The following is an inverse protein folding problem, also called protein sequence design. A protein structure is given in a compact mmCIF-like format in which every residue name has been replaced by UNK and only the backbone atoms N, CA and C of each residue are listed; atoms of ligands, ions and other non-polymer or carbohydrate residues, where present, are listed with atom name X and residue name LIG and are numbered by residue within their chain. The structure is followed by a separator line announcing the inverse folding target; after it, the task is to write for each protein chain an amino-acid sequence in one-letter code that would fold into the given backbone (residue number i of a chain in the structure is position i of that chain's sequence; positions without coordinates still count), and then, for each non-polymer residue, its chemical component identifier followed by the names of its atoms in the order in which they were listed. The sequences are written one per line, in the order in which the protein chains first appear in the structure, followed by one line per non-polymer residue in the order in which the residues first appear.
data_IF_939584876805
#
_entry.id   IF_939584876805
#
_cell.length_a   1.000
_cell.length_b   1.000
_cell.length_c   1.000
_cell.angle_alpha   90.00
_cell.angle_beta   90.00
_cell.angle_gamma   90.00
#
_symmetry.space_group_name_H-M   'P 1'
#
loop_
_entity.id
_entity.type
_entity.pdbx_description
1 polymer ?
#
# COMPACT_ATOMS: atom_id res chain seq x y z
N UNK A 1 -22.73 9.11 8.98
CA UNK A 1 -23.94 8.17 9.40
C UNK A 1 -24.82 9.13 10.18
N UNK A 2 -25.38 10.30 9.97
CA UNK A 2 -26.42 10.86 10.96
C UNK A 2 -27.61 10.65 10.27
N UNK A 3 -29.06 10.87 11.26
CA UNK A 3 -29.97 10.62 11.26
C UNK A 3 -30.92 9.37 12.03
N UNK A 4 -31.92 9.22 12.05
CA UNK A 4 -32.57 7.65 12.34
C UNK A 4 -32.21 6.62 11.99
N UNK A 5 -32.32 6.81 10.95
CA UNK A 5 -32.09 5.62 9.79
C UNK A 5 -30.81 4.53 9.82
N UNK A 6 -29.89 5.65 10.41
CA UNK A 6 -28.85 4.79 10.55
C UNK A 6 -28.59 4.06 12.05
N UNK A 7 -29.39 4.80 12.62
CA UNK A 7 -28.98 3.79 13.86
C UNK A 7 -28.41 2.51 14.37
N UNK A 8 -29.31 1.58 13.84
CA UNK A 8 -28.54 0.25 13.56
C UNK A 8 -27.10 0.21 12.86
N UNK A 9 -26.39 0.86 12.02
CA UNK A 9 -25.66 0.69 12.16
C UNK A 9 -24.60 1.67 12.72
N UNK A 10 -25.00 2.69 13.86
CA UNK A 10 -24.10 2.90 15.20
C UNK A 10 -23.94 2.39 16.18
N UNK A 11 -25.34 1.54 16.14
CA UNK A 11 -25.11 0.34 17.08
C UNK A 11 -24.18 -0.65 16.70
N UNK A 12 -23.78 -1.01 15.55
CA UNK A 12 -22.73 -1.91 15.29
C UNK A 12 -21.45 -1.12 15.29
N UNK A 13 -21.20 -0.03 14.79
CA UNK A 13 -19.81 0.54 14.88
C UNK A 13 -19.50 0.82 16.62
N UNK A 14 -20.59 0.87 17.50
CA UNK A 14 -20.33 0.74 19.09
C UNK A 14 -19.93 -0.22 19.76
N UNK A 15 -20.80 -1.72 19.26
CA UNK A 15 -20.42 -2.98 18.96
C UNK A 15 -18.67 -3.00 18.75
N UNK A 16 -18.28 -2.48 17.66
CA UNK A 16 -16.56 -2.54 17.23
C UNK A 16 -16.24 -1.70 18.05
N UNK A 17 -16.60 -1.18 18.71
CA UNK A 17 -15.52 -0.07 19.83
C UNK A 17 -15.27 1.57 19.68
N UNK A 18 -16.22 1.91 18.18
CA UNK A 18 -16.29 3.46 18.06
C UNK A 18 -17.20 4.00 19.48
N UNK A 19 -16.40 5.48 19.80
CA UNK A 19 -17.05 6.33 20.18
C UNK A 19 -18.40 6.76 19.78
N UNK A 20 -19.45 6.85 20.87
CA UNK A 20 -21.34 7.43 20.79
C UNK A 20 -20.80 9.05 20.13
N UNK A 21 -20.06 9.79 20.48
CA UNK A 21 -19.42 11.12 20.35
C UNK A 21 -18.81 11.61 19.16
N UNK A 22 -17.60 10.28 18.92
CA UNK A 22 -17.13 10.60 17.50
C UNK A 22 -17.61 10.41 15.96
N UNK A 23 -18.91 9.48 16.44
CA UNK A 23 -19.90 9.39 15.09
C UNK A 23 -20.65 10.65 14.52
N UNK A 24 -20.64 10.94 12.95
CA UNK A 24 -20.60 12.39 12.44
C UNK A 24 -19.99 13.41 12.51
N UNK A 25 -19.15 13.49 13.44
CA UNK A 25 -18.17 14.41 13.82
C UNK A 25 -16.74 14.71 13.23
N UNK A 26 -16.21 13.01 12.99
CA UNK A 26 -14.93 12.86 13.37
C UNK A 26 -14.59 11.82 11.69
N UNK A 27 -14.18 11.78 10.58
CA UNK A 27 -13.75 10.71 9.79
C UNK A 27 -13.60 9.51 9.52
N UNK A 28 -13.92 8.77 9.15
CA UNK A 28 -14.07 7.07 9.09
C UNK A 28 -12.67 7.08 8.50
N UNK A 29 -11.56 6.56 8.60
CA UNK A 29 -10.54 6.82 7.85
C UNK A 29 -10.14 4.58 7.96
N UNK A 30 -10.37 3.99 6.31
CA UNK A 30 -10.01 3.00 6.17
C UNK A 30 -8.31 2.75 6.60
N UNK A 31 -8.16 1.88 7.14
CA UNK A 31 -6.53 1.26 6.50
C UNK A 31 -6.71 0.49 5.82
N UNK A 32 -5.92 0.41 5.06
CA UNK A 32 -6.24 -1.27 3.95
C UNK A 32 -4.59 -1.62 4.11
N UNK A 33 -4.51 -2.41 5.13
CA UNK A 33 -3.02 -2.83 5.52
C UNK A 33 -3.30 -4.38 4.66
N UNK A 34 -2.16 -4.52 4.27
CA UNK A 34 -1.53 -5.98 3.88
C UNK A 34 -0.62 -6.83 4.68
N UNK A 35 -0.77 -6.73 5.79
CA UNK A 35 -0.16 -7.71 6.86
C UNK A 35 -0.34 -9.20 6.32
N UNK A 36 0.68 -10.15 6.25
CA UNK A 36 0.58 -11.35 6.17
C UNK A 36 2.05 -11.86 6.39
N UNK A 37 1.66 -12.82 6.90
CA UNK A 37 2.81 -14.00 7.52
C UNK A 37 3.53 -14.59 6.72
N UNK A 38 2.87 -14.72 5.50
CA UNK A 38 3.46 -15.74 4.32
C UNK A 38 5.12 -14.29 3.63
N UNK A 39 5.16 -13.11 3.66
CA UNK A 39 5.83 -12.01 3.08
C UNK A 39 7.01 -11.76 4.04
N UNK A 40 8.10 -11.97 3.85
CA UNK A 40 9.02 -11.42 4.64
C UNK A 40 8.86 -9.99 4.73
N UNK A 41 7.99 -9.20 3.40
CA UNK A 41 8.11 -7.70 3.32
C UNK A 41 6.69 -7.09 4.24
N UNK A 42 6.21 -7.81 4.66
CA UNK A 42 4.85 -7.78 5.25
C UNK A 42 4.63 -8.50 6.81
N UNK A 43 5.35 -9.23 6.89
CA UNK A 43 5.44 -9.80 8.85
C UNK A 43 5.27 -8.98 9.89
N UNK A 44 5.87 -6.96 9.20
CA UNK A 44 5.57 -6.55 10.68
C UNK A 44 4.56 -5.32 10.40
N UNK A 45 3.49 -5.34 9.48
CA UNK A 45 2.76 -4.34 8.81
C UNK A 45 1.86 -4.69 9.70
N UNK A 46 1.62 -5.44 10.67
CA UNK A 46 0.74 -5.82 11.92
C UNK A 46 0.76 -4.38 13.29
N UNK A 47 2.27 -4.30 12.94
CA UNK A 47 2.60 -3.41 14.00
C UNK A 47 2.30 -1.94 13.58
N UNK A 48 2.42 -1.99 12.24
CA UNK A 48 2.53 -0.79 11.12
C UNK A 48 1.29 -0.04 11.21
N UNK A 49 0.05 -1.03 11.02
CA UNK A 49 -0.82 -1.11 11.45
C UNK A 49 -1.97 -0.04 12.51
N UNK A 50 -1.06 -0.49 14.12
CA UNK A 50 -1.34 -0.02 14.85
C UNK A 50 -0.77 1.08 15.71
N UNK A 51 0.84 1.19 14.99
CA UNK A 51 1.21 2.97 14.29
C UNK A 51 0.08 3.82 14.14
N UNK A 52 -0.14 3.36 12.72
CA UNK A 52 -1.38 4.40 12.18
C UNK A 52 -2.33 4.31 12.82
N UNK A 53 -3.15 3.72 13.35
CA UNK A 53 -4.39 3.71 14.05
C UNK A 53 -4.40 4.85 15.15
N UNK A 54 -3.22 4.84 16.13
CA UNK A 54 -3.04 5.43 16.79
C UNK A 54 -2.74 6.65 16.55
N UNK A 55 -1.97 7.23 15.54
CA UNK A 55 -1.66 8.30 14.91
C UNK A 55 -2.94 9.39 14.02
N UNK A 56 -3.89 8.11 13.58
CA UNK A 56 -5.19 8.53 13.40
C UNK A 56 -6.22 8.91 14.20
N UNK A 57 -6.23 8.50 15.62
CA UNK A 57 -6.53 8.71 16.58
C UNK A 57 -6.34 10.31 17.53
N UNK A 58 -4.84 10.32 17.41
CA UNK A 58 -4.95 11.17 17.53
C UNK A 58 -4.64 12.57 17.31
N UNK A 59 -5.23 12.58 15.69
CA UNK A 59 -5.29 13.30 14.90
C UNK A 59 -6.55 14.11 14.36
N UNK A 60 -7.40 13.33 15.22
CA UNK A 60 -8.99 12.92 15.10
C UNK A 60 -9.89 12.32 14.63
N UNK A 61 -8.93 11.53 13.86
CA UNK A 61 -9.94 10.25 12.81
C UNK A 61 -10.51 9.23 14.03
N UNK A 62 -11.28 8.16 13.08
CA UNK A 62 -11.95 7.24 13.38
C UNK A 62 -10.94 5.57 12.66
N UNK A 63 -9.74 5.72 12.80
CA UNK A 63 -9.59 4.18 12.36
C UNK A 63 -9.71 2.80 12.00
N UNK A 64 -10.46 2.21 10.94
CA UNK A 64 -10.58 1.35 10.40
C UNK A 64 -9.75 0.50 10.13
N UNK A 65 -9.15 -0.66 10.36
CA UNK A 65 -8.13 -1.61 9.91
C UNK A 65 -8.86 -3.03 9.10
N UNK A 66 -8.56 -3.04 7.66
CA UNK A 66 -8.58 -4.40 7.27
C UNK A 66 -7.99 -4.83 6.73
N UNK A 67 -7.34 -6.16 6.16
CA UNK A 67 -6.09 -6.53 5.82
C UNK A 67 -6.91 -6.93 4.19
N UNK A 68 -5.95 -6.59 3.21
CA UNK A 68 -5.65 -7.30 2.25
C UNK A 68 -5.02 -8.69 1.69
N UNK A 69 -5.42 -9.47 0.71
CA UNK A 69 -4.58 -10.41 0.58
C UNK A 69 -2.71 -10.06 0.12
N UNK A 70 -2.50 -11.00 0.04
CA UNK A 70 -0.78 -10.52 -0.80
C UNK A 70 0.25 -11.82 -1.42
N UNK A 71 0.67 -11.87 -2.56
CA UNK A 71 1.33 -12.44 -2.97
C UNK A 71 2.94 -12.25 -2.74
N UNK A 72 3.70 -13.14 -2.80
CA UNK A 72 5.24 -12.63 -2.63
C UNK A 72 5.38 -13.00 -4.43
N UNK A 73 5.99 -12.62 -5.50
CA UNK A 73 6.58 -13.07 -6.44
C UNK A 73 7.62 -14.15 -6.31
N UNK A 74 8.31 -13.51 -5.30
CA UNK A 74 10.01 -14.42 -5.26
C UNK A 74 9.75 -15.78 -4.77
N UNK A 75 8.94 -16.03 -3.61
CA UNK A 75 8.28 -16.82 -3.27
C UNK A 75 7.55 -18.10 -3.98
N UNK A 76 6.37 -17.20 -5.03
CA UNK A 76 6.06 -17.87 -6.28
C UNK A 76 6.74 -18.06 -7.46
N UNK A 77 7.99 -17.56 -7.10
CA UNK A 77 9.15 -17.85 -9.11
C UNK A 77 9.52 -19.21 -8.79
N UNK A 78 9.11 -19.40 -10.26
CA UNK A 78 9.55 -21.20 -10.74
C UNK A 78 8.50 -22.14 -10.38
N UNK A 79 7.86 -22.00 -9.79
CA UNK A 79 6.36 -22.91 -9.38
C UNK A 79 4.58 -22.18 -10.10
N UNK A 80 3.86 -23.29 -9.99
CA UNK A 80 2.28 -22.56 -10.67
C UNK A 80 1.73 -21.96 -9.41
N UNK A 81 2.71 -21.22 -8.39
CA UNK A 81 2.19 -20.20 -7.91
C UNK A 81 2.31 -18.83 -8.61
N UNK A 82 3.08 -18.59 -9.35
CA UNK A 82 3.05 -17.63 -10.16
C UNK A 82 1.83 -17.00 -11.09
N UNK A 83 1.10 -17.84 -11.17
CA UNK A 83 -0.10 -17.92 -11.76
C UNK A 83 -0.93 -16.70 -10.83
N UNK A 84 -0.94 -17.14 -9.88
CA UNK A 84 -1.75 -15.91 -8.89
C UNK A 84 -0.93 -14.77 -8.27
N UNK A 85 -0.53 -14.46 -8.99
CA UNK A 85 0.88 -13.25 -8.56
C UNK A 85 -0.63 -11.93 -9.39
N UNK A 86 -0.14 -11.50 -10.91
CA UNK A 86 -0.89 -10.68 -11.17
C UNK A 86 -2.04 -11.05 -11.20
N UNK A 87 -3.27 -11.61 -11.27
CA UNK A 87 -4.61 -11.89 -10.72
C UNK A 87 -4.39 -11.39 -9.29
N UNK A 88 -3.94 -11.08 -8.53
CA UNK A 88 -4.08 -11.04 -6.99
C UNK A 88 -3.86 -8.88 -7.00
N UNK A 89 -3.63 -8.75 -7.99
CA UNK A 89 -3.61 -6.99 -8.02
C UNK A 89 -5.08 -6.69 -8.13
N UNK A 90 -5.96 -7.14 -9.05
CA UNK A 90 -7.14 -7.04 -9.18
C UNK A 90 -8.32 -7.50 -8.68
N UNK A 91 -8.06 -8.33 -7.29
CA UNK A 91 -8.70 -8.99 -5.85
C UNK A 91 -8.68 -7.84 -4.95
N UNK A 92 -7.05 -7.19 -4.50
CA UNK A 92 -6.36 -6.60 -3.74
C UNK A 92 -7.57 -5.21 -3.99
N UNK A 93 -7.80 -4.51 -5.16
CA UNK A 93 -8.27 -3.75 -5.93
C UNK A 93 -9.84 -3.65 -5.33
N UNK A 94 -10.38 -4.99 -5.91
CA UNK A 94 -12.11 -5.19 -5.59
C UNK A 94 -11.94 -5.23 -3.62
N UNK A 95 -11.19 -5.82 -3.25
CA UNK A 95 -11.37 -6.08 -1.80
C UNK A 95 -11.38 -4.44 -0.95
N UNK A 96 -10.67 -3.97 -1.37
CA UNK A 96 -10.23 -2.01 -0.82
C UNK A 96 -11.55 -1.25 -0.97
N UNK A 97 -12.13 -1.50 -2.38
CA UNK A 97 -13.41 -0.73 -2.56
C UNK A 97 -14.64 -1.63 -2.02
N UNK A 98 -15.14 -2.54 -1.95
CA UNK A 98 -15.96 -2.94 -1.10
C UNK A 98 -15.93 -2.44 0.47
N UNK A 99 -14.30 -2.82 0.51
CA UNK A 99 -14.58 -2.48 2.35
C UNK A 99 -15.30 -0.49 2.27
N UNK A 100 -14.32 -0.35 1.89
CA UNK A 100 -14.54 1.22 1.86
C UNK A 100 -15.99 1.88 1.68
N UNK A 101 -16.71 0.96 0.37
CA UNK A 101 -17.72 1.79 -0.10
C UNK A 101 -19.15 1.15 0.58
N UNK A 102 -18.97 0.10 1.00
CA UNK A 102 -19.81 -0.78 1.99
C UNK A 102 -19.74 -0.25 3.44
N UNK A 103 -19.02 0.24 3.89
CA UNK A 103 -18.58 0.65 5.51
C UNK A 103 -18.90 2.83 5.39
N UNK A 104 -18.88 2.62 3.85
CA UNK A 104 -18.85 4.43 4.16
C UNK A 104 -17.98 5.44 4.62
N UNK A 105 -16.46 4.39 4.35
CA UNK A 105 -15.44 5.50 4.65
C UNK A 105 -15.27 6.50 3.67
N UNK A 106 -14.51 7.74 4.78
CA UNK A 106 -14.04 9.10 4.74
C UNK A 106 -13.15 9.43 3.62
N UNK A 107 -12.35 8.61 4.40
CA UNK A 107 -10.80 8.78 3.62
C UNK A 107 -10.23 7.23 3.76
N UNK A 108 -8.81 7.39 3.20
CA UNK A 108 -7.97 5.67 2.81
C UNK A 108 -6.37 5.47 3.30
N UNK A 109 -5.90 5.14 3.73
CA UNK A 109 -5.08 4.71 4.32
C UNK A 109 -4.02 3.34 3.69
N UNK A 110 -3.25 3.31 2.51
CA UNK A 110 -2.76 2.31 1.96
C UNK A 110 -1.27 1.79 2.82
N UNK A 111 -1.12 0.66 3.42
CA UNK A 111 -0.07 -0.45 3.99
C UNK A 111 0.50 -1.10 2.76
N UNK A 112 0.89 -0.91 1.77
CA UNK A 112 1.29 -1.60 0.63
C UNK A 112 2.99 -2.06 1.34
N UNK A 113 2.97 -3.18 0.86
CA UNK A 113 4.67 -3.58 0.49
C UNK A 113 5.25 -4.87 -0.56
N UNK A 114 4.75 -5.42 -1.29
CA UNK A 114 4.87 -6.40 -2.52
C UNK A 114 4.36 -5.82 -3.86
N UNK A 115 5.49 -6.51 -5.06
CA UNK A 115 4.66 -6.12 -6.38
C UNK A 115 3.49 -5.98 -6.98
N UNK A 116 2.37 -6.58 -6.40
CA UNK A 116 1.02 -6.46 -7.36
C UNK A 116 0.13 -5.76 -5.74
N UNK A 117 0.50 -5.51 -4.81
CA UNK A 117 0.02 -5.03 -3.75
C UNK A 117 -0.18 -3.48 -3.75
N UNK A 118 0.85 -2.25 -4.29
CA UNK A 118 0.99 -1.15 -4.35
C UNK A 118 0.35 -0.96 -5.58
N UNK A 119 0.20 -2.05 -6.89
CA UNK A 119 -0.12 -0.96 -7.81
C UNK A 119 -2.20 -1.50 -7.51
N UNK A 120 -2.30 -2.67 -7.06
CA UNK A 120 -3.69 -2.95 -6.68
C UNK A 120 -4.07 -2.13 -5.99
N UNK A 121 -4.09 -1.56 -4.77
CA UNK A 121 -4.01 -0.69 -3.90
C UNK A 121 -4.14 0.80 -4.49
N UNK A 122 -3.55 1.28 -5.83
CA UNK A 122 -3.48 2.01 -6.45
C UNK A 122 -4.78 2.05 -7.27
N UNK A 123 -5.22 1.23 -8.04
CA UNK A 123 -6.61 0.82 -8.77
C UNK A 123 -7.39 1.16 -7.69
N UNK A 124 -8.05 0.68 -6.47
CA UNK A 124 -8.79 1.41 -5.78
C UNK A 124 -8.67 2.55 -5.50
N UNK A 125 -7.68 3.08 -4.98
CA UNK A 125 -7.63 4.75 -4.79
C UNK A 125 -8.35 5.32 -5.56
N UNK A 126 -7.34 4.77 -7.13
CA UNK A 126 -8.38 5.65 -8.36
C UNK A 126 -9.34 5.50 -8.51
N UNK A 127 -10.10 4.39 -8.05
CA UNK A 127 -11.56 3.92 -8.59
C UNK A 127 -12.21 4.67 -7.55
N UNK A 128 -12.32 4.34 -6.00
CA UNK A 128 -12.71 5.30 -4.97
C UNK A 128 -13.40 6.65 -5.39
N UNK A 129 -11.67 7.13 -5.34
CA UNK A 129 -11.46 8.86 -5.57
C UNK A 129 -11.86 9.29 -4.12
N UNK A 130 -11.26 9.19 -2.77
CA UNK A 130 -11.71 9.77 -2.02
C UNK A 130 -10.25 10.15 -1.13
N UNK A 131 -10.16 10.91 -0.23
CA UNK A 131 -8.92 11.14 0.12
C UNK A 131 -7.92 10.10 0.26
N UNK A 132 -6.51 10.28 -0.47
CA UNK A 132 -6.11 8.57 0.12
C UNK A 132 -4.20 9.21 0.20
N UNK A 133 -3.57 8.41 1.12
CA UNK A 133 -2.34 8.28 1.70
C UNK A 133 -1.70 7.07 1.35
N UNK A 134 -0.86 6.90 0.56
CA UNK A 134 0.14 5.66 0.68
C UNK A 134 1.07 5.73 1.93
N UNK A 135 1.85 4.75 2.44
CA UNK A 135 2.81 4.34 3.49
C UNK A 135 3.21 3.18 3.17
N UNK A 136 4.34 2.54 3.24
CA UNK A 136 4.46 1.14 2.63
C UNK A 136 5.40 0.87 4.26
N UNK A 137 5.65 -0.53 4.03
CA UNK A 137 6.22 -1.04 4.84
C UNK A 137 8.06 -0.68 5.05
N UNK A 138 8.47 -0.47 4.07
CA UNK A 138 9.73 0.13 3.74
C UNK A 138 10.39 -1.43 2.51
N UNK A 139 11.93 -0.58 2.37
CA UNK A 139 12.55 -1.86 1.75
C UNK A 139 13.31 -2.38 3.04
N UNK A 140 13.67 -3.78 2.68
CA UNK A 140 14.53 -4.11 3.64
C UNK A 140 16.15 -4.10 3.28
N UNK A 141 17.03 -4.15 4.45
CA UNK A 141 18.65 -4.11 4.49
C UNK A 141 19.06 -5.06 3.03
N UNK A 142 20.16 -4.63 2.33
CA UNK A 142 21.25 -5.52 1.87
C UNK A 142 21.34 -6.18 2.88
N UNK A 143 21.52 -7.54 1.88
CA UNK A 143 21.92 -8.95 2.50
C UNK A 143 23.46 -8.91 2.21
N UNK A 144 24.27 -9.42 3.25
CA UNK A 144 25.91 -9.28 3.01
C UNK A 144 26.52 -10.92 3.53
N UNK A 145 26.86 -11.32 2.22
CA UNK A 145 27.34 -12.78 1.93
C UNK A 145 29.17 -12.69 2.23
N UNK A 146 29.24 -13.91 2.80
CA UNK A 146 30.85 -14.16 3.29
C UNK A 146 31.05 -15.47 2.20
N UNK A 147 32.12 -15.09 1.27
CA UNK A 147 32.36 -16.20 -0.16
C UNK A 147 33.13 -16.66 0.79
N UNK A 148 33.58 -18.42 -0.07
CA UNK A 148 34.23 -19.52 -0.16
C UNK A 148 35.70 -18.83 0.35
N UNK A 149 36.06 -17.81 -0.53
CA UNK A 149 37.51 -17.15 -0.44
C UNK A 149 37.80 -15.66 0.74
N UNK A 150 36.65 -16.10 1.72
CA UNK A 150 36.71 -14.79 2.18
C UNK A 150 36.26 -13.50 1.81
N UNK A 151 36.15 -13.85 0.69
CA UNK A 151 35.46 -12.23 0.13
C UNK A 151 34.33 -11.82 0.99
N UNK A 152 33.82 -10.74 0.93
CA UNK A 152 32.50 -10.02 2.10
C UNK A 152 31.89 -9.21 0.64
N UNK A 153 30.73 -10.03 0.45
CA UNK A 153 29.81 -9.39 -1.20
C UNK A 153 28.66 -8.71 -0.02
N UNK A 154 28.12 -7.73 -0.63
CA UNK A 154 26.68 -7.04 -1.14
C UNK A 154 25.53 -7.95 -1.68
N UNK A 155 24.59 -8.86 -0.47
CA UNK A 155 24.10 -9.77 -1.48
C UNK A 155 22.59 -9.40 -1.87
N UNK A 156 21.72 -9.69 -2.81
CA UNK A 156 20.63 -10.08 -3.05
C UNK A 156 19.70 -11.10 -3.19
N UNK A 157 18.11 -11.24 -3.10
CA UNK A 157 17.63 -12.35 -3.94
C UNK A 157 17.94 -12.64 -4.89
N UNK A 158 18.61 -12.18 -6.33
CA UNK A 158 18.94 -12.49 -7.58
C UNK A 158 20.12 -13.33 -7.04
N UNK A 159 21.11 -12.83 -6.59
CA UNK A 159 22.28 -13.23 -6.24
C UNK A 159 22.38 -14.59 -5.89
N UNK A 160 21.55 -15.44 -4.43
CA UNK A 160 20.69 -16.55 -4.54
C UNK A 160 20.50 -17.11 -5.65
N UNK A 161 19.62 -16.97 -6.88
CA UNK A 161 19.24 -17.52 -7.95
C UNK A 161 20.03 -17.93 -9.17
N UNK A 162 21.00 -16.79 -9.12
CA UNK A 162 22.56 -16.95 -9.79
C UNK A 162 22.97 -18.35 -9.37
N UNK A 163 23.63 -18.29 -7.86
CA UNK A 163 24.22 -19.24 -7.18
C UNK A 163 23.51 -20.48 -7.50
N UNK A 164 22.18 -20.77 -7.67
CA UNK A 164 21.39 -22.12 -7.78
C UNK A 164 21.72 -22.46 -8.87
N UNK A 165 21.98 -21.76 -10.15
CA UNK A 165 22.26 -22.12 -11.56
C UNK A 165 23.61 -22.23 -12.10
N UNK A 166 24.63 -22.22 -11.10
CA UNK A 166 25.53 -22.49 -10.95
C UNK A 166 26.25 -23.45 -10.32
N UNK A 167 26.75 -24.48 -11.34
CA UNK A 167 27.09 -26.14 -10.61
C UNK A 167 28.60 -25.60 -9.94
N UNK A 168 29.51 -24.77 -9.56
CA UNK A 168 30.35 -24.86 -9.29
C UNK A 168 30.25 -24.13 -8.33
N UNK A 169 29.13 -24.15 -7.23
CA UNK A 169 28.49 -23.43 -5.80
C UNK A 169 28.13 -24.48 -5.12
N UNK A 170 29.02 -25.09 -4.24
CA UNK A 170 28.90 -25.80 -3.67
C UNK A 170 26.76 -25.73 -2.34
N UNK A 171 26.48 -26.75 -1.96
CA UNK A 171 25.36 -26.91 -1.43
C UNK A 171 25.27 -25.91 -0.15
N UNK A 172 26.80 -25.74 0.58
CA UNK A 172 27.05 -25.09 1.76
C UNK A 172 26.91 -23.74 1.92
N UNK A 173 27.79 -23.52 0.53
CA UNK A 173 27.74 -22.00 0.02
C UNK A 173 26.18 -21.90 -0.51
N UNK A 174 25.64 -22.28 -1.12
CA UNK A 174 23.81 -21.89 -1.33
C UNK A 174 23.83 -21.83 0.31
N UNK A 175 23.44 -22.64 1.15
CA UNK A 175 23.06 -22.53 2.15
C UNK A 175 23.32 -20.95 2.87
N UNK A 176 24.70 -20.46 2.90
CA UNK A 176 25.08 -19.41 3.10
C UNK A 176 23.94 -18.43 2.38
N UNK A 177 24.17 -18.39 1.21
CA UNK A 177 23.61 -17.02 0.75
C UNK A 177 21.56 -17.09 1.01
N UNK A 178 21.19 -18.40 1.08
CA UNK A 178 19.89 -18.62 1.69
C UNK A 178 19.46 -17.52 3.50
N UNK A 179 20.90 -17.93 4.07
CA UNK A 179 20.91 -17.11 5.17
C UNK A 179 20.89 -15.68 5.20
N UNK A 180 21.45 -15.30 4.30
CA UNK A 180 22.76 -13.92 4.25
C UNK A 180 21.65 -12.96 3.36
N UNK A 181 21.30 -13.01 2.63
CA UNK A 181 20.19 -12.53 0.99
C UNK A 181 19.25 -11.56 1.82
N UNK A 182 18.34 -11.90 2.66
CA UNK A 182 17.57 -11.62 2.97
C UNK A 182 17.76 -11.91 4.79
N UNK A 183 17.92 -10.41 5.11
CA UNK A 183 18.35 -10.48 6.29
C UNK A 183 17.81 -9.57 7.12
N UNK A 184 16.81 -8.91 7.33
CA UNK A 184 15.37 -8.42 7.87
C UNK A 184 13.74 -7.88 7.52
N UNK A 185 12.85 -7.49 7.84
CA UNK A 185 11.79 -7.76 7.36
C UNK A 185 11.41 -6.22 6.47
N UNK A 186 10.73 -6.13 5.43
CA UNK A 186 11.07 -5.66 4.64
C UNK A 186 10.63 -6.10 3.32
N UNK A 187 10.14 -5.04 2.07
CA UNK A 187 10.25 -5.41 0.42
C UNK A 187 11.84 -6.10 0.22
N UNK A 188 11.64 -6.56 -0.95
CA UNK A 188 13.18 -7.02 -1.26
C UNK A 188 14.46 -5.59 -1.19
N UNK A 189 15.56 -5.98 -1.07
CA UNK A 189 16.21 -5.16 -0.52
C UNK A 189 17.06 -4.39 -2.15
N UNK A 190 16.74 -4.79 -3.19
CA UNK A 190 17.09 -4.30 -4.37
C UNK A 190 15.86 -3.60 -5.12
N UNK A 191 16.23 -2.89 -6.08
CA UNK A 191 14.88 -1.94 -6.98
C UNK A 191 14.20 -2.62 -7.80
N UNK A 192 13.98 -3.83 -7.10
CA UNK A 192 12.29 -4.81 -7.88
C UNK A 192 11.43 -3.80 -7.93
N UNK A 193 10.43 -4.77 -8.51
CA UNK A 193 8.72 -3.87 -8.62
C UNK A 193 8.32 -2.99 -7.59
N UNK A 194 8.37 -3.79 -6.12
CA UNK A 194 7.82 -3.61 -4.89
C UNK A 194 8.64 -1.85 -4.44
N UNK A 195 9.58 -1.80 -4.62
CA UNK A 195 10.18 -0.58 -4.21
C UNK A 195 10.11 0.37 -5.27
N UNK A 196 10.50 0.17 -6.49
CA UNK A 196 9.72 0.89 -7.38
C UNK A 196 8.37 1.57 -7.34
N UNK A 197 7.59 0.84 -7.64
CA UNK A 197 6.24 1.58 -7.00
C UNK A 197 6.36 1.93 -5.65
N UNK A 198 6.67 1.57 -4.89
CA UNK A 198 7.43 2.63 -3.43
C UNK A 198 7.29 3.78 -3.82
N UNK A 199 8.58 3.69 -4.48
CA UNK A 199 9.03 5.19 -4.71
C UNK A 199 8.20 5.50 -6.40
N UNK A 200 7.44 4.92 -6.60
CA UNK A 200 6.47 6.09 -8.02
C UNK A 200 5.42 6.67 -7.26
N UNK A 201 4.67 5.98 -6.13
CA UNK A 201 3.96 6.64 -5.02
C UNK A 201 4.21 7.95 -5.18
N UNK A 202 5.92 8.06 -4.31
CA UNK A 202 5.67 9.42 -4.23
C UNK A 202 5.85 10.55 -5.33
N UNK A 203 6.62 10.07 -6.53
CA UNK A 203 6.59 10.57 -7.62
C UNK A 203 5.11 11.16 -7.90
N UNK A 204 4.06 10.27 -8.07
CA UNK A 204 2.77 10.52 -8.35
C UNK A 204 2.01 11.36 -7.25
N UNK A 205 2.59 11.30 -6.14
CA UNK A 205 2.02 12.64 -4.91
C UNK A 205 1.38 11.56 -4.17
N UNK A 206 0.78 10.22 -3.96
CA UNK A 206 0.17 9.63 -2.89
C UNK A 206 0.60 9.93 -1.99
N UNK A 207 2.00 8.98 -2.11
CA UNK A 207 2.92 9.18 -0.65
C UNK A 207 3.97 10.12 -0.14
N UNK A 208 4.38 10.61 1.11
CA UNK A 208 5.27 11.37 1.82
C UNK A 208 6.88 10.58 1.01
N UNK A 209 7.06 11.66 0.82
CA UNK A 209 8.97 11.63 0.72
C UNK A 209 9.56 10.92 1.44
N UNK A 210 10.23 9.80 0.63
CA UNK A 210 10.75 8.88 2.17
C UNK A 210 10.33 7.10 1.85
N UNK A 211 9.24 7.43 1.41
CA UNK A 211 8.13 5.80 1.25
C UNK A 211 8.58 4.72 0.80
N UNK A 212 9.48 4.92 -0.56
CA UNK A 212 10.86 4.10 -1.00
C UNK A 212 11.83 3.94 -0.72
N UNK A 213 12.68 4.64 0.16
CA UNK A 213 13.96 4.84 0.18
C UNK A 213 14.48 4.31 1.85
N UNK A 214 13.29 4.89 3.17
CA UNK A 214 13.80 4.80 4.19
C UNK A 214 13.19 2.89 4.20
N UNK A 215 14.30 2.31 4.80
CA UNK A 215 14.61 1.07 5.44
C UNK A 215 13.48 0.62 6.39
N UNK A 216 12.73 -0.27 6.11
CA UNK A 216 11.68 -1.14 7.05
C UNK A 216 12.60 -1.04 8.94
N UNK A 217 13.30 -1.44 8.95
CA UNK A 217 14.01 -1.36 10.30
C UNK A 217 14.61 -0.06 10.55
N UNK A 218 14.78 1.05 9.54
CA UNK A 218 15.06 2.35 10.20
C UNK A 218 14.00 3.35 11.25
N UNK A 219 15.15 3.68 12.33
CA UNK A 219 14.18 4.77 13.26
C UNK A 219 12.80 5.67 12.69
N UNK A 220 13.42 6.33 11.72
CA UNK A 220 13.09 7.58 11.29
C UNK A 220 11.31 6.88 10.20
N UNK A 221 11.36 5.38 9.86
CA UNK A 221 9.95 4.93 9.22
C UNK A 221 8.94 4.99 10.22
N UNK A 222 8.93 5.23 11.37
CA UNK A 222 8.14 5.20 12.53
C UNK A 222 7.47 6.77 12.47
N UNK A 223 8.22 7.67 12.09
CA UNK A 223 7.86 8.86 11.61
C UNK A 223 7.16 9.24 10.77
N UNK A 224 7.37 8.91 9.77
CA UNK A 224 6.85 8.63 8.38
C UNK A 224 5.55 7.82 8.47
N UNK A 225 5.04 7.12 8.82
CA UNK A 225 4.23 6.84 9.38
C UNK A 225 2.97 7.49 10.17
N UNK A 226 3.41 8.04 11.43
CA UNK A 226 2.69 9.09 12.15
C UNK A 226 2.62 10.05 11.17
N UNK A 227 3.51 10.70 10.56
CA UNK A 227 2.89 11.81 9.23
C UNK A 227 1.91 11.71 8.25
N UNK A 228 1.99 10.30 7.94
CA UNK A 228 0.66 9.72 6.52
C UNK A 228 -0.18 10.06 7.24
N UNK A 229 -0.11 9.45 8.68
CA UNK A 229 -1.87 9.37 9.87
C UNK A 229 -2.53 10.51 9.89
N UNK A 230 -1.47 11.50 10.07
CA UNK A 230 -2.15 12.99 10.12
C UNK A 230 -2.26 13.27 9.14
N UNK A 231 -1.60 13.62 7.72
CA UNK A 231 -2.14 13.74 6.50
C UNK A 231 -3.14 13.14 5.96
N UNK A 232 -3.57 11.82 6.09
CA UNK A 232 -4.76 11.33 4.93
C UNK A 232 -6.21 12.00 6.74
N UNK A 233 -6.12 12.10 7.22
CA UNK A 233 -6.92 13.32 8.53
C UNK A 233 -7.10 14.49 7.82
N UNK A 234 -5.72 15.33 7.97
CA UNK A 234 -6.00 16.60 7.40
C UNK A 234 -6.36 16.55 5.82
N UNK A 235 -5.94 15.55 4.87
CA UNK A 235 -6.71 15.93 3.54
C UNK A 235 -8.63 15.36 3.55
N UNK A 236 -8.69 15.21 4.40
CA UNK A 236 -10.00 14.46 4.74
C UNK A 236 -10.64 15.23 5.11
N UNK A 237 -10.38 16.36 5.72
CA UNK A 237 -11.13 17.69 6.25
C UNK A 237 -11.19 18.63 5.20
N UNK A 238 -9.92 18.80 4.52
CA UNK A 238 -9.81 19.66 3.45
C UNK A 238 -10.84 19.25 2.73
N UNK A 239 -10.82 18.14 2.39
CA UNK A 239 -12.49 18.11 1.42
C UNK A 239 -13.57 17.85 1.75
N UNK A 240 -14.14 17.65 2.66
CA UNK A 240 -15.76 18.06 3.47
C UNK A 240 -15.61 18.71 4.04
N UNK A 241 -14.75 19.54 4.54
CA UNK A 241 -15.35 21.13 5.22
C UNK A 241 -14.66 22.03 4.42
N UNK A 242 -13.77 22.47 3.31
CA UNK A 242 -13.39 23.01 2.69
C UNK A 242 -13.65 23.09 1.14
N UNK A 243 -14.16 21.77 0.93
CA UNK A 243 -14.69 21.31 -0.54
C UNK A 243 -13.36 21.46 -1.57
N UNK A 244 -12.35 21.15 -1.10
CA UNK A 244 -11.00 20.69 -2.09
C UNK A 244 -10.86 20.18 -2.70
N UNK A 245 -11.35 19.89 -3.82
CA UNK A 245 -10.95 18.56 -4.66
C UNK A 245 -9.69 18.46 -5.52
N UNK A 246 -8.56 18.88 -4.99
CA UNK A 246 -7.37 18.96 -5.37
C UNK A 246 -6.87 18.16 -4.49
N UNK A 247 -7.14 17.94 -3.62
CA UNK A 247 -6.55 16.63 -2.43
C UNK A 247 -7.03 15.03 -3.21
N UNK A 248 -7.71 14.83 -3.99
CA UNK A 248 -8.39 13.74 -4.46
C UNK A 248 -7.55 12.90 -5.18
N UNK A 249 -7.15 11.64 -5.36
CA UNK A 249 -6.55 10.82 -6.29
C UNK A 249 -6.10 11.11 -7.31
N UNK A 250 -7.20 11.33 -8.23
CA UNK A 250 -7.57 11.60 -9.97
C UNK A 250 -6.78 12.94 -10.13
N UNK A 251 -7.11 13.41 -8.93
CA UNK A 251 -6.96 15.28 -9.23
C UNK A 251 -5.11 15.48 -9.03
N UNK A 252 -4.57 14.42 -8.12
CA UNK A 252 -3.00 14.45 -7.97
C UNK A 252 -2.50 13.72 -8.88
N UNK A 253 -3.06 12.26 -9.13
CA UNK A 253 -2.43 11.04 -10.21
C UNK A 253 -2.54 11.66 -11.55
N UNK A 254 -2.23 12.71 -12.02
CA UNK A 254 -2.38 13.23 -13.46
C UNK A 254 -2.03 12.68 -14.63
N UNK A 255 -2.36 12.80 -15.60
CA UNK A 255 -1.16 12.17 -16.81
C UNK A 255 0.11 12.59 -16.52
N UNK A 256 0.43 13.72 -16.43
CA UNK A 256 1.73 14.23 -16.36
C UNK A 256 2.41 13.60 -14.85
N UNK A 257 1.71 13.75 -13.37
CA UNK A 257 1.89 12.55 -12.40
C UNK A 257 2.96 11.37 -12.93
N UNK A 258 2.04 10.20 -13.62
CA UNK A 258 2.73 9.34 -14.42
C UNK A 258 3.64 9.28 -15.01
N UNK A 259 3.62 10.63 -15.84
CA UNK A 259 4.62 10.72 -16.96
C UNK A 259 5.85 10.72 -16.09
N UNK A 260 5.78 11.66 -15.01
CA UNK A 260 7.49 12.00 -14.16
C UNK A 260 7.59 10.37 -13.24
N UNK A 261 6.65 9.92 -12.72
CA UNK A 261 6.85 8.80 -12.18
C UNK A 261 7.38 7.91 -12.68
N UNK A 262 7.20 7.53 -14.31
CA UNK A 262 7.90 6.79 -15.13
C UNK A 262 9.21 7.40 -15.39
N UNK A 263 9.26 8.25 -15.73
CA UNK A 263 10.17 9.07 -16.43
C UNK A 263 11.96 8.79 -14.98
N UNK A 264 11.40 8.68 -13.54
CA UNK A 264 11.98 8.50 -12.81
C UNK A 264 12.77 7.48 -12.48
N UNK A 265 11.45 5.92 -13.26
CA UNK A 265 11.60 5.21 -12.71
C UNK A 265 12.41 4.60 -13.96
N UNK A 266 12.81 5.01 -14.93
CA UNK A 266 14.07 4.78 -16.15
C UNK A 266 14.58 5.46 -14.93
N UNK A 267 14.59 6.49 -15.00
CA UNK A 267 16.47 7.03 -14.53
C UNK A 267 16.77 6.36 -12.88
N UNK A 268 15.96 5.52 -12.00
CA UNK A 268 16.72 5.12 -11.01
C UNK A 268 17.10 3.83 -11.46
N UNK A 269 17.02 2.93 -12.74
CA UNK A 269 16.86 1.66 -13.00
C UNK A 269 15.93 0.75 -12.37
N UNK A 270 14.20 1.53 -12.10
CA UNK A 270 13.02 0.39 -11.77
C UNK A 270 13.13 -1.11 -12.12
N UNK A 271 12.08 -1.37 -11.73
CA UNK A 271 11.43 -2.68 -13.02
C UNK A 271 10.44 -2.06 -14.09
N UNK A 272 10.84 -3.20 -14.66
CA UNK A 272 10.12 -2.99 -16.33
C UNK A 272 8.54 -3.41 -15.96
N UNK A 273 8.50 -4.07 -15.03
CA UNK A 273 7.09 -4.40 -14.64
C UNK A 273 5.98 -3.40 -13.78
N UNK A 274 6.68 -2.13 -13.54
CA UNK A 274 6.18 -0.86 -13.35
C UNK A 274 6.17 -0.16 -14.10
N UNK A 275 6.30 -0.21 -15.16
CA UNK A 275 5.90 0.17 -16.46
C UNK A 275 4.42 -0.46 -17.00
N UNK A 276 4.33 -1.49 -17.00
CA UNK A 276 3.22 -2.33 -17.04
C UNK A 276 1.94 -1.56 -16.23
N UNK A 277 2.35 -1.82 -15.03
CA UNK A 277 1.54 -1.34 -13.91
C UNK A 277 0.93 0.03 -14.18
N UNK A 278 1.48 1.00 -14.32
CA UNK A 278 1.60 2.74 -14.46
C UNK A 278 0.92 2.48 -15.68
N UNK A 279 0.89 2.11 -16.90
CA UNK A 279 0.02 2.03 -17.83
C UNK A 279 -1.03 1.51 -17.92
N UNK A 280 -1.64 0.42 -16.84
CA UNK A 280 -3.20 0.03 -16.24
C UNK A 280 -3.55 1.05 -15.92
N UNK A 281 -3.48 2.05 -14.97
CA UNK A 281 -3.53 3.08 -14.04
C UNK A 281 -3.58 4.10 -15.02
N UNK A 282 -3.18 4.58 -16.12
CA UNK A 282 -3.39 5.66 -16.83
C UNK A 282 -4.69 5.55 -17.39
N UNK A 283 -5.14 4.03 -17.96
CA UNK A 283 -6.02 3.87 -18.43
C UNK A 283 -7.50 4.27 -17.62
N UNK A 284 -7.03 3.52 -16.35
CA UNK A 284 -8.61 4.11 -15.20
C UNK A 284 -8.39 5.33 -15.15
N UNK A 285 -7.87 6.42 -14.91
CA UNK A 285 -7.49 7.30 -14.53
C UNK A 285 -8.33 8.65 -15.53
N UNK A 286 -8.22 8.06 -16.98
CA UNK A 286 -8.97 8.31 -18.10
C UNK A 286 -10.48 8.42 -18.49
N UNK A 287 -11.48 7.19 -17.69
CA UNK A 287 -12.31 6.67 -17.69
C UNK A 287 -13.71 7.76 -16.98
N UNK A 288 -14.26 8.30 -17.76
CA UNK A 288 -15.37 9.60 -17.67
C UNK A 288 -16.63 9.04 -16.93
N UNK A 289 -16.74 7.97 -16.87
CA UNK A 289 -17.79 6.96 -16.13
C UNK A 289 -17.89 6.65 -15.17
N UNK A 290 -17.40 6.63 -13.86
CA UNK A 290 -17.72 6.07 -12.78
C UNK A 290 -18.49 7.21 -11.97
N UNK A 291 -19.24 7.70 -11.69
CA UNK A 291 -19.94 9.13 -10.96
C UNK A 291 -19.38 8.80 -9.72
N UNK A 292 -18.56 9.60 -9.49
CA UNK A 292 -17.83 10.17 -7.89
C UNK A 292 -18.89 9.78 -6.73
N UNK A 293 -19.07 9.33 -5.85
CA UNK A 293 -19.79 8.91 -4.77
C UNK A 293 -20.25 10.06 -4.28
N UNK A 294 -20.54 10.73 -4.92
CA UNK A 294 -21.16 12.15 -4.26
C UNK A 294 -22.03 11.43 -2.91
N UNK A 295 -21.97 11.56 -1.72
CA UNK A 295 -22.49 11.24 -0.75
C UNK A 295 -23.53 12.42 -0.27
N UNK A 296 -24.68 12.13 -1.35
CA UNK A 296 -26.34 12.89 -1.30
C UNK A 296 -26.86 11.74 -0.62
N UNK A 297 -26.73 11.81 0.97
CA UNK A 297 -27.63 11.12 1.50
C UNK A 297 -29.14 10.41 1.41
N UNK A 298 -29.77 11.01 0.05
CA UNK A 298 -30.80 10.71 -0.52
C UNK A 298 -30.87 9.10 -1.55
N UNK A 299 -29.62 8.97 -2.41
CA UNK A 299 -29.46 7.97 -3.14
C UNK A 299 -29.60 6.39 -2.94
N UNK A 300 -28.69 6.25 -1.47
CA UNK A 300 -28.91 5.03 -1.08
C UNK A 300 -30.37 4.60 -0.84
N UNK A 301 -31.43 4.90 -0.60
CA UNK A 301 -33.05 4.92 -0.36
C UNK A 301 -33.42 4.40 -0.88
N UNK A 302 -33.20 4.28 -2.50
CA UNK A 302 -33.96 4.11 -3.66
C UNK A 302 -34.28 2.56 -4.28
N UNK A 303 -33.07 1.69 -3.69
CA UNK A 303 -32.72 0.55 -4.37
C UNK A 303 -34.00 -0.79 -3.46
N UNK A 304 -33.63 -0.66 -2.27
CA UNK A 304 -34.53 -1.56 -1.69
C UNK A 304 -35.52 -1.07 -0.97
N UNK A 305 -36.53 -0.70 -1.29
CA UNK A 305 -38.13 -1.54 -1.05
C UNK A 305 -38.95 -1.89 -2.03
#
# INVERSE_FOLDING_TARGET
MSGRVFAGARALYRAAGVSGDDMGKKPIIAIANSFDEFLPGHVHLNKVGRIVSEAIREAGGIPREFNTMAVDDGIAMGHTGMLYSLPSRDIIADTVEYQCNAHCADALICIPNCDKVVPGMLMAALRLNIPTVFVSGGPMEAGTTVLADGTVKSTDLIDVMYATADDSVSDEELLNYEKTVCPTCGSCAGMFTANSMNCLTEAIGLALPGNGTILASHSYRKDLFERAAKQVVKIAHQYYDDSDDSVLPRSIATKEAFENAMTMDVAMGGSTNTVLQASAETTWARSPSSPSPTPSMSSCLATFI
#
